data_IF_723442751324
#
_entry.id   IF_723442751324
#
_cell.length_a   1.000
_cell.length_b   1.000
_cell.length_c   1.000
_cell.angle_alpha   90.00
_cell.angle_beta   90.00
_cell.angle_gamma   90.00
#
_symmetry.space_group_name_H-M   'P 1'
#
loop_
_entity.id
_entity.type
_entity.pdbx_description
1 polymer ?
#
# COMPACT_ATOMS: atom_id res chain seq x y z
N UNK A 1 -36.91 66.87 7.07
CA UNK A 1 -35.98 65.57 7.05
C UNK A 1 -34.97 65.95 7.31
N UNK A 2 -35.05 65.81 9.19
CA UNK A 2 -33.76 65.76 9.21
C UNK A 2 -32.75 64.31 9.14
N UNK A 3 -31.83 64.54 8.95
CA UNK A 3 -30.67 64.25 8.70
C UNK A 3 -29.71 64.39 10.11
N UNK A 4 -29.59 63.22 11.23
CA UNK A 4 -28.71 63.42 12.02
C UNK A 4 -27.57 62.74 11.51
N UNK A 5 -26.09 64.35 12.03
CA UNK A 5 -24.88 63.65 11.15
C UNK A 5 -24.78 63.54 12.41
N UNK A 6 -23.81 62.19 12.37
CA UNK A 6 -23.01 61.51 13.18
C UNK A 6 -21.82 62.32 13.63
N UNK A 7 -21.58 62.73 15.17
CA UNK A 7 -20.36 63.32 15.59
C UNK A 7 -19.46 62.36 15.13
N UNK A 8 -18.21 63.66 15.58
CA UNK A 8 -16.70 63.23 15.07
C UNK A 8 -15.90 62.03 16.11
N UNK A 9 -16.41 62.61 17.17
CA UNK A 9 -16.71 62.10 18.53
C UNK A 9 -16.54 60.85 18.55
N UNK A 10 -18.16 60.22 18.19
CA UNK A 10 -18.50 59.25 18.01
C UNK A 10 -18.04 57.97 17.20
N UNK A 11 -17.82 58.33 15.77
CA UNK A 11 -16.68 57.71 14.80
C UNK A 11 -15.26 57.32 15.50
N UNK A 12 -15.06 57.94 16.20
CA UNK A 12 -13.09 58.27 16.75
C UNK A 12 -13.32 56.80 17.95
N UNK A 13 -14.78 57.02 18.83
CA UNK A 13 -14.85 56.02 19.95
C UNK A 13 -15.36 54.72 18.78
N UNK A 14 -15.99 54.75 18.34
CA UNK A 14 -16.13 53.32 17.95
C UNK A 14 -14.98 52.57 16.98
N UNK A 15 -14.25 54.31 16.16
CA UNK A 15 -12.95 53.16 15.81
C UNK A 15 -11.93 52.51 16.85
N UNK A 16 -12.23 53.24 18.11
CA UNK A 16 -11.34 53.11 19.11
C UNK A 16 -11.79 51.84 19.50
N UNK A 17 -13.01 51.53 19.91
CA UNK A 17 -13.61 49.87 20.48
C UNK A 17 -13.37 48.83 19.11
N UNK A 18 -13.26 49.00 18.10
CA UNK A 18 -13.18 48.16 16.92
C UNK A 18 -11.69 47.61 17.01
N UNK A 19 -11.03 48.60 17.26
CA UNK A 19 -9.53 48.20 16.99
C UNK A 19 -9.12 47.31 18.65
N UNK A 20 -9.62 47.61 19.49
CA UNK A 20 -9.40 46.72 20.95
C UNK A 20 -10.64 45.28 20.05
N UNK A 21 -11.35 45.32 19.57
CA UNK A 21 -11.89 43.85 19.34
C UNK A 21 -10.99 42.93 18.65
N UNK A 22 -10.67 43.66 17.16
CA UNK A 22 -10.00 43.15 16.15
C UNK A 22 -8.47 42.88 16.94
N UNK A 23 -7.53 43.33 17.82
CA UNK A 23 -6.47 43.19 18.49
C UNK A 23 -7.09 41.59 19.18
N UNK A 24 -7.90 41.80 20.21
CA UNK A 24 -8.00 40.69 20.88
C UNK A 24 -8.53 39.57 20.23
N UNK A 25 -9.34 39.39 18.70
CA UNK A 25 -9.48 38.15 17.85
C UNK A 25 -8.82 37.97 17.04
N UNK A 26 -7.35 38.52 17.00
CA UNK A 26 -6.43 37.62 16.09
C UNK A 26 -5.82 36.66 16.96
N UNK A 27 -5.32 36.22 17.98
CA UNK A 27 -5.06 34.75 18.21
C UNK A 27 -6.24 33.74 17.91
N UNK A 28 -7.00 34.03 17.73
CA UNK A 28 -8.24 33.05 18.07
C UNK A 28 -8.19 32.21 16.50
N UNK A 29 -8.20 33.59 15.64
CA UNK A 29 -7.94 33.08 14.14
C UNK A 29 -7.07 32.52 13.52
N UNK A 30 -5.43 32.59 14.28
CA UNK A 30 -4.35 31.53 13.79
C UNK A 30 -4.68 30.33 14.32
N UNK A 31 -5.19 30.08 15.71
CA UNK A 31 -5.73 28.48 15.40
C UNK A 31 -6.41 28.24 14.94
N UNK A 32 -7.55 28.62 14.28
CA UNK A 32 -8.41 28.12 13.47
C UNK A 32 -7.82 27.32 12.36
N UNK A 33 -6.86 28.30 11.93
CA UNK A 33 -6.18 27.83 10.36
C UNK A 33 -5.11 26.93 11.01
N UNK A 34 -4.32 26.98 12.08
CA UNK A 34 -3.93 25.81 11.97
C UNK A 34 -4.35 24.12 12.09
N UNK A 35 -5.18 24.49 13.08
CA UNK A 35 -6.31 23.03 13.26
C UNK A 35 -6.66 22.57 11.47
N UNK A 36 -7.10 24.00 10.90
CA UNK A 36 -7.21 23.38 9.42
C UNK A 36 -6.47 23.12 8.57
N UNK A 37 -5.17 22.89 8.90
CA UNK A 37 -4.13 22.52 7.93
C UNK A 37 -3.70 21.27 8.43
N UNK A 38 -3.84 20.95 9.94
CA UNK A 38 -3.49 19.53 9.93
C UNK A 38 -4.56 18.41 9.66
N UNK A 39 -5.65 19.18 9.77
CA UNK A 39 -7.08 18.19 9.53
C UNK A 39 -6.47 17.52 7.82
N UNK A 40 -6.18 19.09 7.47
CA UNK A 40 -6.22 18.67 5.87
C UNK A 40 -4.74 18.43 5.68
N UNK A 41 -3.73 18.19 6.43
CA UNK A 41 -2.58 17.44 6.75
C UNK A 41 -2.92 15.64 6.58
N UNK A 42 -3.60 15.53 7.65
CA UNK A 42 -4.08 14.03 7.76
C UNK A 42 -5.16 13.55 7.41
N UNK A 43 -5.79 14.35 6.09
CA UNK A 43 -6.32 13.51 5.27
C UNK A 43 -5.64 13.40 4.12
N UNK A 44 -4.78 13.99 3.59
CA UNK A 44 -3.75 13.79 2.24
C UNK A 44 -3.01 12.67 2.91
N UNK A 45 -2.73 12.48 3.97
CA UNK A 45 -2.22 10.91 4.55
C UNK A 45 -2.62 9.93 4.27
N UNK A 46 -4.08 10.15 4.59
CA UNK A 46 -5.29 9.01 4.53
C UNK A 46 -5.43 8.64 2.67
N UNK A 47 -5.57 9.51 1.87
CA UNK A 47 -5.52 9.77 0.85
C UNK A 47 -4.16 9.01 0.36
N UNK A 48 -3.61 9.08 0.86
CA UNK A 48 -2.03 8.45 0.26
C UNK A 48 -1.92 7.16 0.50
N UNK A 49 -2.31 6.97 2.11
CA UNK A 49 -2.30 5.53 2.10
C UNK A 49 -3.00 4.33 1.76
N UNK A 50 -4.65 5.16 1.28
CA UNK A 50 -5.70 4.41 0.80
C UNK A 50 -5.02 4.39 -0.76
N UNK A 51 -4.24 5.37 -1.52
CA UNK A 51 -3.68 5.18 -2.77
C UNK A 51 -2.58 4.03 -2.58
N UNK A 52 -1.56 3.74 -1.72
CA UNK A 52 -0.86 3.05 -1.87
C UNK A 52 -1.39 1.25 -1.23
N UNK A 53 -2.48 1.52 -0.10
CA UNK A 53 -2.42 -0.15 0.30
C UNK A 53 -4.39 -0.39 -0.15
N UNK A 54 -4.99 0.30 -0.73
CA UNK A 54 -6.52 0.82 -0.95
C UNK A 54 -7.32 0.46 0.58
N UNK A 55 -8.68 0.66 0.42
CA UNK A 55 -9.54 0.94 1.40
C UNK A 55 -9.89 -0.73 1.85
N UNK A 56 -9.77 -0.99 3.05
CA UNK A 56 -9.77 -1.96 3.94
C UNK A 56 -11.92 -2.38 4.23
N UNK A 57 -12.55 -0.54 3.74
CA UNK A 57 -13.87 -1.00 4.18
C UNK A 57 -14.55 -1.16 2.93
N UNK A 58 -14.41 -1.19 1.76
CA UNK A 58 -14.94 -1.38 0.39
C UNK A 58 -14.63 -3.08 0.38
N UNK A 59 -15.70 -3.69 0.82
CA UNK A 59 -16.20 -5.32 0.80
C UNK A 59 -17.21 -5.50 -0.14
N UNK A 60 -16.79 -6.14 -0.85
CA UNK A 60 -18.22 -6.89 -2.05
C UNK A 60 -18.29 -8.23 -1.75
N UNK A 61 -19.57 -9.23 -1.55
CA UNK A 61 -19.34 -10.18 -1.71
C UNK A 61 -18.61 -10.66 -0.19
N UNK A 62 -18.31 -10.13 0.77
CA UNK A 62 -17.11 -10.70 1.86
C UNK A 62 -15.92 -10.30 1.14
N UNK A 63 -15.56 -9.91 0.44
CA UNK A 63 -13.95 -9.63 -0.27
C UNK A 63 -13.75 -8.38 -0.65
N UNK A 64 -12.65 -7.85 -0.14
CA UNK A 64 -12.05 -6.60 -0.02
C UNK A 64 -12.03 -5.99 -2.00
N UNK A 65 -12.53 -4.88 -2.51
CA UNK A 65 -12.68 -4.77 -4.33
C UNK A 65 -11.69 -4.07 -4.16
N UNK A 66 -10.80 -3.03 -3.15
CA UNK A 66 -10.10 -1.86 -2.88
C UNK A 66 -8.60 -1.78 -2.77
N UNK A 67 -7.93 -2.06 -3.61
CA UNK A 67 -6.41 -2.47 -2.68
C UNK A 67 -5.14 -1.85 -3.31
N UNK A 68 -5.55 -0.65 -3.84
CA UNK A 68 -4.34 0.61 -4.24
C UNK A 68 -3.53 -0.42 -5.13
N UNK A 69 -2.04 0.49 -4.87
CA UNK A 69 -0.56 0.28 -5.40
C UNK A 69 -0.76 -1.19 -5.29
N UNK A 70 -0.73 -1.36 -3.59
CA UNK A 70 -0.31 -2.95 -3.70
C UNK A 70 -1.06 -4.35 -4.46
N UNK A 71 -2.40 -3.82 -4.70
CA UNK A 71 -3.31 -4.70 -5.34
C UNK A 71 -2.64 -5.10 -6.28
N UNK A 72 -2.12 -4.49 -7.59
CA UNK A 72 -1.41 -4.87 -8.35
C UNK A 72 0.21 -5.25 -8.22
N UNK A 73 0.63 -4.89 -7.57
CA UNK A 73 2.30 -4.94 -7.59
C UNK A 73 3.11 -5.62 -6.41
N UNK A 74 1.52 -5.88 -5.61
CA UNK A 74 2.52 -6.59 -4.34
C UNK A 74 3.15 -6.12 -2.95
N UNK A 75 3.64 -4.91 -3.25
CA UNK A 75 4.61 -4.02 -2.07
C UNK A 75 3.76 -2.83 -1.79
N UNK A 76 4.65 -1.81 -1.70
CA UNK A 76 4.60 -0.63 -1.42
C UNK A 76 5.60 -0.09 -2.64
N UNK A 77 4.97 1.27 -3.09
CA UNK A 77 5.60 1.79 -3.66
C UNK A 77 7.00 2.53 -3.24
N UNK A 78 8.06 1.92 -3.77
CA UNK A 78 9.72 2.43 -3.27
C UNK A 78 10.31 2.65 -4.30
N UNK A 79 10.89 4.00 -4.57
CA UNK A 79 12.27 3.89 -5.55
C UNK A 79 13.06 3.11 -5.27
N UNK A 80 14.42 3.00 -6.45
CA UNK A 80 15.23 2.09 -5.98
C UNK A 80 16.48 2.78 -4.56
N UNK A 81 16.29 3.88 -4.34
CA UNK A 81 16.83 4.39 -2.91
C UNK A 81 16.59 4.42 -1.66
N UNK A 82 15.37 3.53 -1.37
CA UNK A 82 14.24 3.25 -0.51
C UNK A 82 13.22 4.31 -0.33
N UNK A 83 13.71 4.98 -1.20
CA UNK A 83 12.25 6.70 -0.54
C UNK A 83 11.07 6.39 -1.34
N UNK A 84 10.20 6.89 -0.60
CA UNK A 84 8.18 6.86 -0.88
C UNK A 84 8.40 7.83 -2.46
N UNK A 85 7.72 6.41 -3.41
CA UNK A 85 8.16 6.74 -4.88
C UNK A 85 6.37 7.30 -4.80
N UNK A 86 5.95 8.18 -4.39
CA UNK A 86 4.43 8.67 -4.57
C UNK A 86 4.53 8.71 -6.02
N UNK A 87 4.81 9.08 -7.11
CA UNK A 87 4.62 9.69 -8.40
C UNK A 87 3.80 8.15 -9.10
N UNK A 88 4.39 7.30 -8.47
CA UNK A 88 4.14 5.57 -8.71
C UNK A 88 2.10 5.84 -8.60
N UNK A 89 1.99 6.45 -7.33
CA UNK A 89 0.69 6.49 -7.84
C UNK A 89 -0.31 6.73 -8.31
N UNK A 90 0.48 7.68 -9.05
CA UNK A 90 -0.65 8.83 -10.71
C UNK A 90 -0.31 8.97 -11.80
N UNK A 91 0.77 8.09 -11.97
CA UNK A 91 1.40 8.18 -13.82
C UNK A 91 1.68 6.51 -14.04
N UNK A 92 1.44 6.21 -14.80
CA UNK A 92 1.99 5.04 -15.70
C UNK A 92 3.58 5.24 -16.15
N UNK A 93 3.62 6.38 -16.75
CA UNK A 93 4.50 7.14 -17.23
C UNK A 93 6.23 7.09 -16.20
N UNK A 94 5.93 7.46 -15.45
CA UNK A 94 6.55 7.45 -14.25
C UNK A 94 6.87 5.64 -13.96
N UNK A 95 5.84 5.02 -13.85
CA UNK A 95 6.09 3.64 -13.58
C UNK A 95 6.31 2.60 -15.36
N UNK A 96 6.28 3.37 -16.43
CA UNK A 96 7.14 2.68 -16.92
C UNK A 96 8.83 2.86 -17.20
N UNK A 97 8.92 3.80 -16.42
CA UNK A 97 10.33 4.43 -16.18
C UNK A 97 11.14 3.64 -14.80
N UNK A 98 10.27 3.25 -14.22
CA UNK A 98 10.96 1.64 -13.04
C UNK A 98 11.24 0.76 -13.78
N UNK A 99 12.52 0.44 -13.08
CA UNK A 99 13.40 -1.17 -14.03
C UNK A 99 12.68 -2.02 -12.70
N UNK A 100 11.55 -1.93 -11.99
CA UNK A 100 11.12 -2.46 -10.35
C UNK A 100 10.02 -3.11 -11.42
N UNK A 101 8.96 -1.70 -11.89
CA UNK A 101 7.39 -2.10 -11.93
C UNK A 101 7.11 -2.04 -13.64
N UNK A 102 6.39 -2.96 -14.05
CA UNK A 102 5.95 -3.20 -14.73
C UNK A 102 4.79 -2.30 -15.26
N UNK A 103 4.71 -1.33 -15.99
CA UNK A 103 3.39 -0.61 -16.22
C UNK A 103 2.19 -0.76 -16.97
N UNK A 104 2.81 -2.26 -17.54
CA UNK A 104 1.28 -3.05 -17.91
C UNK A 104 0.63 -4.04 -16.88
N UNK A 105 1.21 -3.97 -15.88
CA UNK A 105 0.35 -4.27 -14.45
C UNK A 105 -0.92 -3.78 -13.93
N UNK A 106 -0.23 -1.98 -14.02
CA UNK A 106 -1.01 -0.78 -13.38
C UNK A 106 -2.33 -0.68 -13.84
N UNK A 107 -3.51 -0.76 -13.13
CA UNK A 107 -4.74 -0.54 -13.23
C UNK A 107 -5.18 0.74 -13.22
N UNK A 108 -4.22 1.77 -12.60
CA UNK A 108 -4.93 2.91 -13.31
C UNK A 108 -4.24 3.99 -11.81
N UNK A 109 -4.80 5.19 -12.20
CA UNK A 109 -4.41 6.36 -11.05
C UNK A 109 -5.11 5.65 -9.57
N UNK A 110 -4.31 6.14 -8.70
CA UNK A 110 -4.74 5.62 -7.26
C UNK A 110 -5.18 7.08 -6.99
N UNK A 111 -4.95 8.15 -7.24
CA UNK A 111 -4.93 9.96 -6.64
C UNK A 111 -6.10 10.17 -7.26
N UNK A 112 -6.33 10.88 -6.68
CA UNK A 112 -7.74 11.54 -7.32
C UNK A 112 -7.31 12.55 -8.46
N UNK A 113 -6.09 13.69 -8.03
CA UNK A 113 -6.01 15.43 -8.80
C UNK A 113 -4.41 14.31 -9.27
N UNK A 114 -4.73 14.96 -10.66
CA UNK A 114 -3.18 14.98 -11.83
C UNK A 114 -2.06 15.13 -11.05
N UNK A 115 -2.16 15.77 -10.04
CA UNK A 115 -1.27 16.86 -9.83
C UNK A 115 -0.32 16.12 -8.70
N UNK A 116 0.75 15.47 -8.67
CA UNK A 116 1.29 14.37 -7.54
C UNK A 116 2.06 15.12 -7.11
N UNK A 117 2.69 16.34 -7.09
CA UNK A 117 3.27 17.33 -6.15
C UNK A 117 2.56 17.84 -4.93
N UNK A 118 1.47 17.91 -5.31
CA UNK A 118 0.66 18.63 -3.86
C UNK A 118 0.21 17.47 -3.08
N UNK A 119 0.19 16.00 -3.26
CA UNK A 119 -0.18 15.04 -1.97
C UNK A 119 1.32 14.86 -1.57
N UNK A 120 2.33 15.29 -2.15
CA UNK A 120 3.87 14.71 -0.98
C UNK A 120 3.76 15.79 -0.78
N UNK A 121 3.36 16.88 -0.04
CA UNK A 121 3.33 17.57 0.89
C UNK A 121 2.13 18.29 1.57
N UNK A 122 2.63 18.47 3.00
CA UNK A 122 2.03 19.07 4.02
C UNK A 122 1.24 20.40 3.48
N UNK A 123 0.15 20.94 4.42
CA UNK A 123 -0.87 21.93 3.97
C UNK A 123 0.74 23.18 4.17
N UNK A 124 1.75 23.01 5.04
CA UNK A 124 2.51 24.07 4.70
C UNK A 124 3.82 24.07 3.86
N UNK A 125 3.11 23.21 3.03
CA UNK A 125 4.52 22.74 1.60
C UNK A 125 5.36 22.11 2.20
N UNK A 126 5.67 21.71 3.62
CA UNK A 126 6.78 20.51 3.45
C UNK A 126 6.58 19.00 2.97
N UNK A 127 7.52 18.78 2.42
CA UNK A 127 7.24 17.12 2.00
C UNK A 127 6.85 16.04 3.33
N UNK A 128 6.19 15.22 2.83
CA UNK A 128 5.82 14.01 3.69
C UNK A 128 6.63 12.69 3.74
N UNK A 129 6.79 12.80 4.53
CA UNK A 129 8.59 11.84 4.93
C UNK A 129 7.90 10.58 5.05
N UNK A 130 8.50 9.44 4.88
CA UNK A 130 8.35 7.88 4.90
C UNK A 130 9.48 6.95 5.99
N UNK A 131 9.14 7.11 6.82
CA UNK A 131 10.04 6.57 8.08
C UNK A 131 8.97 5.05 8.74
N UNK A 132 10.25 4.11 9.55
CA UNK A 132 9.88 3.20 10.05
C UNK A 132 9.58 1.97 8.95
N UNK A 133 10.41 2.32 7.95
CA UNK A 133 10.18 1.40 6.46
C UNK A 133 10.65 0.02 6.83
N UNK A 134 9.38 -1.31 6.85
CA UNK A 134 9.49 -2.37 6.97
C UNK A 134 9.97 -3.12 5.53
N UNK A 135 11.13 -3.92 5.53
CA UNK A 135 11.30 -4.51 4.15
C UNK A 135 11.14 -6.17 4.89
N UNK A 136 10.34 -7.01 4.30
CA UNK A 136 10.28 -8.34 5.02
C UNK A 136 9.65 -9.08 3.33
N UNK A 137 9.91 -10.31 3.55
CA UNK A 137 9.94 -11.24 2.28
C UNK A 137 10.20 -10.50 1.13
N UNK A 138 11.23 -10.00 0.83
CA UNK A 138 11.76 -9.38 -0.05
C UNK A 138 11.26 -8.33 -0.90
N UNK A 139 10.11 -8.00 -0.21
CA UNK A 139 9.35 -6.91 -0.84
C UNK A 139 9.08 -5.37 0.44
N UNK A 140 8.76 -4.28 -0.09
CA UNK A 140 8.48 -3.50 1.10
C UNK A 140 6.83 -3.86 1.63
N UNK A 141 6.29 -3.95 3.35
CA UNK A 141 5.55 -4.55 3.40
C UNK A 141 5.10 -3.48 4.91
N UNK A 142 5.79 -2.49 5.09
CA UNK A 142 5.30 -1.51 5.97
C UNK A 142 5.85 -0.10 5.79
N UNK A 143 5.42 0.96 6.20
CA UNK A 143 6.00 2.29 6.25
C UNK A 143 4.96 2.85 7.40
N UNK A 144 5.78 4.51 7.62
CA UNK A 144 4.82 5.42 8.16
C UNK A 144 5.29 6.96 7.85
N UNK A 145 4.32 7.30 7.53
CA UNK A 145 3.97 9.02 6.74
C UNK A 145 4.45 9.32 8.19
N UNK A 146 4.94 10.70 7.48
CA UNK A 146 5.27 11.53 9.18
C UNK A 146 5.43 12.95 8.26
N UNK A 147 4.50 14.41 8.59
CA UNK A 147 4.82 15.12 8.67
C UNK A 147 4.94 16.09 10.26
N UNK A 148 5.72 16.98 10.59
CA UNK A 148 5.51 17.81 11.49
C UNK A 148 4.69 19.22 11.23
N UNK A 149 3.96 19.02 12.12
CA UNK A 149 3.04 20.85 12.30
C UNK A 149 3.94 22.33 12.83
N UNK A 150 3.89 23.61 12.68
CA UNK A 150 4.73 24.42 12.98
C UNK A 150 4.80 24.43 14.43
N UNK A 151 3.50 23.94 15.16
CA UNK A 151 3.52 24.17 16.23
C UNK A 151 4.57 22.47 17.39
N UNK A 152 5.11 22.12 16.43
CA UNK A 152 5.75 20.52 16.46
C UNK A 152 5.12 19.28 16.79
N UNK A 153 3.44 19.47 16.55
CA UNK A 153 2.80 18.59 16.59
C UNK A 153 3.40 17.31 15.19
N UNK A 154 3.53 15.94 15.98
CA UNK A 154 3.75 14.76 14.96
C UNK A 154 2.27 14.60 14.72
N UNK A 155 2.38 14.92 13.45
CA UNK A 155 1.46 13.29 12.75
C UNK A 155 1.79 12.64 11.58
N UNK A 156 1.29 11.39 12.67
CA UNK A 156 1.77 9.96 11.69
C UNK A 156 0.44 9.28 11.04
N UNK A 157 0.75 8.60 10.24
CA UNK A 157 0.06 7.35 9.89
C UNK A 157 0.86 6.48 9.17
N UNK A 158 0.65 5.19 10.03
CA UNK A 158 1.05 3.98 9.76
C UNK A 158 0.30 2.77 8.57
N UNK A 159 0.97 2.20 8.12
CA UNK A 159 0.84 1.28 6.97
C UNK A 159 1.91 0.13 7.22
N UNK A 160 1.36 -0.65 8.01
CA UNK A 160 1.54 -2.16 8.52
C UNK A 160 1.96 -3.23 7.64
N UNK A 161 2.15 -4.05 7.90
CA UNK A 161 2.33 -5.57 7.24
C UNK A 161 0.90 -6.25 6.59
N UNK A 162 -0.15 -6.15 7.25
CA UNK A 162 -1.40 -6.37 7.42
C UNK A 162 -1.88 -5.68 6.18
N UNK A 163 -1.82 -4.34 6.22
CA UNK A 163 -2.02 -3.99 5.22
C UNK A 163 -1.65 -4.22 3.87
N UNK A 164 -0.01 -4.93 3.39
CA UNK A 164 0.01 -5.46 2.65
C UNK A 164 0.03 -6.66 1.96
N UNK A 165 -0.05 -7.35 3.37
CA UNK A 165 0.28 -9.25 3.02
C UNK A 165 -0.84 -10.00 4.06
N UNK A 166 -2.10 -9.73 3.73
CA UNK A 166 -3.19 -10.32 4.82
C UNK A 166 -3.62 -11.63 4.40
N UNK A 167 -2.85 -12.21 3.67
CA UNK A 167 -3.08 -13.65 3.34
C UNK A 167 -1.96 -14.76 3.76
N UNK A 168 -1.95 -15.70 5.18
CA UNK A 168 -0.78 -16.16 5.67
C UNK A 168 -0.57 -17.81 4.88
N UNK A 169 -1.37 -18.64 4.54
CA UNK A 169 -1.03 -19.87 3.98
C UNK A 169 -1.54 -19.90 2.61
N UNK A 170 -0.97 -21.73 2.11
CA UNK A 170 -1.15 -22.25 1.14
C UNK A 170 -1.20 -23.51 1.29
N UNK A 171 -2.29 -24.42 0.96
CA UNK A 171 -2.68 -25.63 1.28
C UNK A 171 -2.71 -26.49 0.00
N UNK A 172 -2.74 -27.82 -0.51
CA UNK A 172 -3.23 -28.58 -1.32
C UNK A 172 -2.77 -29.39 -1.59
N UNK A 173 -3.13 -30.83 -1.86
CA UNK A 173 -2.60 -32.40 -2.23
C UNK A 173 -2.20 -32.24 -2.98
N UNK A 174 -0.74 -33.06 -3.27
CA UNK A 174 0.02 -32.86 -4.22
C UNK A 174 0.26 -34.78 -4.45
N UNK A 175 -0.17 -35.23 -5.09
CA UNK A 175 -0.18 -36.79 -5.55
C UNK A 175 0.91 -36.77 -6.87
N UNK A 176 2.11 -37.75 -6.57
CA UNK A 176 3.26 -37.69 -7.83
C UNK A 176 3.50 -39.04 -7.69
N UNK A 177 4.83 -39.43 -8.50
CA UNK A 177 5.17 -40.15 -8.20
C UNK A 177 6.71 -39.74 -8.01
N UNK A 178 6.75 -38.69 -7.82
CA UNK A 178 8.01 -38.18 -7.86
C UNK A 178 8.69 -37.85 -6.69
N UNK A 179 10.29 -37.69 -6.60
CA UNK A 179 10.92 -37.39 -5.38
C UNK A 179 10.81 -36.33 -4.47
N UNK A 180 11.08 -35.28 -5.51
CA UNK A 180 10.99 -34.23 -4.96
C UNK A 180 9.87 -33.36 -5.53
N UNK A 181 9.74 -32.07 -4.39
CA UNK A 181 8.57 -30.95 -5.07
C UNK A 181 9.23 -29.62 -4.85
N UNK A 182 9.52 -28.74 -6.29
CA UNK A 182 9.52 -27.00 -5.64
C UNK A 182 8.60 -26.23 -5.74
N UNK A 183 7.92 -25.89 -4.91
CA UNK A 183 7.13 -24.47 -4.96
C UNK A 183 7.33 -23.05 -5.48
N UNK A 184 7.25 -22.19 -6.75
CA UNK A 184 7.61 -21.31 -6.58
C UNK A 184 6.33 -20.72 -6.78
N UNK A 185 6.58 -19.18 -6.04
CA UNK A 185 5.44 -18.38 -6.03
C UNK A 185 6.00 -16.81 -6.46
N UNK A 186 5.57 -16.41 -7.53
CA UNK A 186 5.92 -15.72 -8.12
C UNK A 186 4.44 -14.62 -8.31
N UNK A 187 4.63 -13.17 -7.85
CA UNK A 187 3.39 -11.93 -8.35
C UNK A 187 3.29 -12.24 -9.98
N UNK A 188 2.36 -12.24 -10.38
CA UNK A 188 2.12 -12.43 -11.69
C UNK A 188 2.71 -11.06 -12.38
N UNK A 189 2.90 -10.34 -12.12
CA UNK A 189 2.71 -9.03 -12.53
C UNK A 189 3.99 -8.18 -12.10
N UNK A 190 5.26 -8.46 -11.75
CA UNK A 190 6.40 -7.87 -11.82
C UNK A 190 7.72 -8.10 -11.79
N UNK A 191 8.25 -7.89 -12.93
CA UNK A 191 9.12 -7.48 -13.70
C UNK A 191 10.53 -8.34 -13.38
N UNK A 192 10.43 -8.01 -12.00
CA UNK A 192 11.93 -9.15 -11.16
C UNK A 192 11.89 -8.65 -10.05
N UNK A 193 10.49 -10.01 -9.75
CA UNK A 193 10.81 -9.99 -8.04
C UNK A 193 11.56 -11.12 -7.95
N UNK A 194 12.68 -11.38 -7.32
CA UNK A 194 13.55 -12.81 -6.92
C UNK A 194 12.20 -13.88 -6.25
N UNK A 195 12.69 -14.98 -6.77
CA UNK A 195 11.63 -16.14 -6.73
C UNK A 195 11.48 -16.56 -5.17
N UNK A 196 10.05 -16.04 -4.67
CA UNK A 196 10.08 -16.05 -3.36
C UNK A 196 10.53 -16.97 -2.51
N UNK A 197 10.86 -18.35 -3.02
CA UNK A 197 11.63 -19.38 -2.48
C UNK A 197 11.71 -20.88 -3.70
N UNK A 198 12.69 -21.22 -3.65
CA UNK A 198 12.89 -22.20 -4.33
C UNK A 198 13.29 -23.48 -3.51
N UNK A 199 12.01 -23.88 -2.35
CA UNK A 199 12.25 -24.96 -2.05
C UNK A 199 12.33 -25.92 -2.27
N UNK A 200 13.56 -26.96 -2.30
CA UNK A 200 13.18 -28.22 -2.33
C UNK A 200 12.54 -29.28 -1.36
N UNK A 201 11.45 -29.78 -1.82
CA UNK A 201 10.98 -30.74 -0.51
C UNK A 201 11.15 -32.35 -1.02
N UNK A 202 11.65 -33.21 -0.16
CA UNK A 202 11.50 -34.55 -0.84
C UNK A 202 10.28 -34.78 -0.66
N UNK A 203 9.33 -36.00 -1.44
CA UNK A 203 8.35 -36.55 -1.46
C UNK A 203 8.90 -38.14 -1.13
N UNK A 204 7.92 -38.54 -0.47
CA UNK A 204 7.75 -39.78 0.16
C UNK A 204 6.93 -40.88 -1.64
N UNK A 205 7.40 -41.86 -2.01
CA UNK A 205 5.81 -42.24 -2.87
C UNK A 205 4.69 -42.59 -2.30
N UNK A 206 4.00 -42.17 -3.25
CA UNK A 206 2.23 -41.72 -2.96
C UNK A 206 1.98 -41.16 -1.83
N UNK A 207 2.76 -39.96 -1.10
CA UNK A 207 2.32 -39.67 -0.23
C UNK A 207 1.43 -38.28 -0.63
N UNK A 208 0.19 -38.31 0.21
CA UNK A 208 -0.32 -36.20 0.06
C UNK A 208 0.25 -35.42 1.30
N UNK A 209 0.67 -34.37 0.47
CA UNK A 209 0.69 -32.95 1.13
C UNK A 209 0.05 -32.53 1.42
N UNK A 210 -0.45 -32.17 2.45
CA UNK A 210 -1.52 -31.01 3.14
C UNK A 210 -1.49 -29.90 3.62
N UNK A 211 -0.16 -29.37 4.27
CA UNK A 211 0.14 -28.24 4.27
C UNK A 211 1.39 -27.80 3.47
N UNK A 212 1.63 -26.69 2.65
CA UNK A 212 2.88 -26.05 2.07
C UNK A 212 3.33 -25.16 2.83
N UNK A 213 3.13 -24.65 3.52
CA UNK A 213 3.53 -23.83 5.00
C UNK A 213 3.42 -22.32 4.98
N UNK A 214 3.21 -21.60 6.36
CA UNK A 214 2.48 -20.48 6.07
C UNK A 214 3.32 -19.19 5.76
N UNK A 215 2.65 -18.96 4.80
CA UNK A 215 3.78 -17.56 3.80
C UNK A 215 2.98 -16.61 3.81
N UNK A 216 3.36 -15.32 3.99
CA UNK A 216 2.56 -13.88 4.14
C UNK A 216 2.49 -13.98 2.04
N UNK A 217 1.64 -13.93 1.45
CA UNK A 217 1.28 -14.24 -0.05
C UNK A 217 1.13 -12.43 0.05
N UNK A 218 1.43 -11.86 -1.16
CA UNK A 218 1.20 -10.62 -1.29
C UNK A 218 -0.46 -10.59 -1.65
N UNK A 219 -1.52 -9.88 -1.66
CA UNK A 219 -2.67 -9.17 -2.30
C UNK A 219 -2.45 -9.28 -3.81
N UNK A 220 -3.53 -9.77 -4.69
CA UNK A 220 -3.34 -9.76 -5.63
C UNK A 220 -3.07 -10.87 -6.74
N UNK A 221 -2.45 -10.71 -7.78
CA UNK A 221 -2.43 -11.92 -8.42
C UNK A 221 -1.01 -12.43 -8.49
N UNK A 222 -1.15 -14.23 -8.25
CA UNK A 222 0.40 -14.38 -7.61
C UNK A 222 0.04 -16.01 -8.71
N UNK A 223 1.17 -16.44 -9.83
CA UNK A 223 1.80 -16.97 -10.63
C UNK A 223 1.77 -18.32 -8.87
N UNK A 224 1.59 -19.60 -9.33
CA UNK A 224 2.58 -20.58 -8.27
C UNK A 224 3.14 -21.95 -9.42
N UNK A 225 3.88 -21.95 -9.45
CA UNK A 225 4.61 -22.10 -10.07
C UNK A 225 5.14 -23.92 -9.12
N UNK A 226 4.38 -24.94 -10.05
CA UNK A 226 4.81 -26.79 -8.70
C UNK A 226 5.82 -26.72 -9.93
N UNK A 227 7.00 -27.42 -9.58
CA UNK A 227 8.27 -28.19 -10.26
C UNK A 227 8.51 -29.61 -9.55
N UNK A 228 7.68 -30.13 -10.30
CA UNK A 228 7.80 -32.01 -9.84
C UNK A 228 9.47 -32.40 -10.22
N UNK A 229 10.13 -33.17 -9.11
CA UNK A 229 11.38 -33.54 -9.52
C UNK A 229 11.36 -34.99 -9.60
N UNK A 230 12.28 -35.84 -10.48
CA UNK A 230 12.58 -37.47 -10.15
C UNK A 230 13.11 -37.81 -8.86
N UNK A 231 14.50 -36.94 -8.24
CA UNK A 231 15.41 -36.65 -7.49
C UNK A 231 15.02 -35.86 -6.33
N UNK A 232 15.39 -36.74 -5.50
CA UNK A 232 14.88 -35.72 -3.70
C UNK A 232 15.67 -34.57 -3.43
N UNK A 233 16.72 -34.25 -4.36
CA UNK A 233 17.64 -32.44 -4.04
C UNK A 233 16.63 -31.81 -4.80
N UNK A 234 15.59 -32.20 -6.04
CA UNK A 234 15.25 -30.95 -6.85
C UNK A 234 15.97 -30.94 -7.85
N UNK A 235 17.48 -31.64 -8.48
CA UNK A 235 18.14 -31.27 -9.27
C UNK A 235 17.74 -31.50 -10.72
N UNK A 236 16.69 -32.22 -11.02
CA UNK A 236 16.39 -32.76 -12.45
C UNK A 236 14.41 -32.30 -12.00
N UNK A 237 14.44 -31.21 -12.73
CA UNK A 237 12.73 -30.60 -12.55
C UNK A 237 11.90 -31.73 -14.07
N UNK A 238 11.11 -32.48 -13.89
CA UNK A 238 10.61 -33.49 -14.74
C UNK A 238 8.66 -33.03 -15.39
N UNK A 239 8.76 -32.44 -14.55
CA UNK A 239 7.18 -31.72 -14.85
C UNK A 239 7.02 -30.25 -14.27
N UNK A 240 6.13 -29.20 -14.89
CA UNK A 240 6.01 -27.87 -14.36
C UNK A 240 4.43 -27.78 -14.82
N UNK A 241 3.95 -27.14 -13.66
CA UNK A 241 2.43 -26.91 -13.46
C UNK A 241 2.30 -25.57 -13.04
N UNK A 242 1.56 -24.30 -13.65
CA UNK A 242 1.18 -23.49 -13.34
C UNK A 242 0.12 -22.83 -12.84
N UNK A 243 -0.77 -22.20 -11.56
CA UNK A 243 -1.51 -22.38 -11.41
C UNK A 243 -1.44 -20.44 -10.80
N UNK A 244 -2.35 -19.66 -11.47
CA UNK A 244 -2.59 -18.65 -10.91
C UNK A 244 -3.95 -18.38 -10.07
N UNK A 245 -3.50 -17.30 -9.48
CA UNK A 245 -4.41 -17.05 -7.65
C UNK A 245 -4.99 -15.65 -8.08
N UNK A 246 -5.94 -15.53 -7.70
CA UNK A 246 -6.04 -13.97 -6.92
C UNK A 246 -6.43 -13.93 -5.67
N UNK A 247 -5.55 -13.66 -5.16
CA UNK A 247 -5.12 -13.50 -3.19
C UNK A 247 -6.05 -12.37 -3.18
N UNK A 248 -7.46 -12.53 -1.89
CA UNK A 248 -8.09 -11.41 -1.44
C UNK A 248 -7.57 -11.44 -0.20
N UNK A 249 -7.74 -10.41 0.64
CA UNK A 249 -7.73 -10.10 2.15
C UNK A 249 -8.14 -11.50 3.26
N UNK A 250 -9.28 -11.89 3.09
CA UNK A 250 -10.11 -12.94 3.44
C UNK A 250 -9.42 -14.39 3.16
N UNK A 251 -8.52 -14.55 2.29
CA UNK A 251 -8.65 -16.35 1.94
C UNK A 251 -7.36 -15.80 3.19
N UNK A 252 -7.60 -17.08 4.08
CA UNK A 252 -6.87 -17.34 5.27
C UNK A 252 -6.08 -18.65 4.63
N UNK A 253 -6.23 -19.71 3.79
CA UNK A 253 -5.49 -20.32 2.80
C UNK A 253 -5.66 -20.47 1.24
N UNK A 254 -4.93 -20.57 0.32
CA UNK A 254 -4.85 -21.18 -1.38
C UNK A 254 -5.21 -22.42 -1.20
N UNK A 255 -6.47 -23.40 -1.41
CA UNK A 255 -6.56 -24.80 -1.63
C UNK A 255 -5.96 -24.82 -3.03
N UNK A 256 -4.73 -25.49 -3.33
CA UNK A 256 -4.45 -26.06 -4.38
C UNK A 256 -5.48 -26.97 -5.02
N UNK A 257 -5.76 -27.38 -6.53
CA UNK A 257 -6.19 -28.20 -7.21
C UNK A 257 -5.36 -30.00 -6.90
N UNK A 258 -6.03 -30.77 -6.57
CA UNK A 258 -5.47 -31.77 -6.42
C UNK A 258 -4.57 -32.60 -7.51
N UNK A 259 -3.44 -32.61 -7.70
CA UNK A 259 -2.52 -32.94 -8.49
C UNK A 259 -2.11 -34.41 -8.84
N UNK A 260 -2.37 -35.06 -9.83
CA UNK A 260 -2.10 -36.81 -10.00
C UNK A 260 -0.77 -36.32 -11.24
N UNK A 261 0.52 -36.17 -11.06
CA UNK A 261 1.21 -36.43 -11.66
C UNK A 261 1.93 -38.07 -11.88
N UNK A 262 1.59 -38.87 -12.79
CA UNK A 262 2.11 -39.95 -13.38
C UNK A 262 3.42 -40.20 -13.69
#
# INVERSE_FOLDING_TARGET
MKTKAFTLIEVMVVMAVISILAGMMMPSVWRFWESEEIATTRERMKELKKAMVGDRSLIQNGVRTHYGFVGDFGELPFDNNSSCAFKFLNSNADMAASSRYNSANWSGRYLSSSDTSNYAVDAWGNPIRCTNKLYADNRWAGLTLTSVAPNGELIEEVIDANDVVPTNRVAGNVFAAYSGLVIDIKPEKTGSFTEINNMCKPLAPFSAYTTLLPYNLPIGRINVTLKLSKHTDCSSVAETTNFHYLIHDNIRYIKMPDINAK
#
